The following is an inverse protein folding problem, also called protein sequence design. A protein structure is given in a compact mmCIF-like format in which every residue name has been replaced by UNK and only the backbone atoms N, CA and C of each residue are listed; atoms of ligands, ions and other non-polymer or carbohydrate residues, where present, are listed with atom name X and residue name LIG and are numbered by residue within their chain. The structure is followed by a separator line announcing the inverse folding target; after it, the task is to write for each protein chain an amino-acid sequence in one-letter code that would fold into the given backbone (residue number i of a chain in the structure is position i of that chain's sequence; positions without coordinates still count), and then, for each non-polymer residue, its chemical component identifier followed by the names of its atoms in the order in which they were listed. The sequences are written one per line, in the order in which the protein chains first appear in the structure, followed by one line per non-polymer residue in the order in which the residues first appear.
data_IF_106997563201
#
_entry.id   IF_106997563201
#
_cell.length_a   1.000
_cell.length_b   1.000
_cell.length_c   1.000
_cell.angle_alpha   90.00
_cell.angle_beta   90.00
_cell.angle_gamma   90.00
#
_symmetry.space_group_name_H-M   'P 1'
#
loop_
_entity.id
_entity.type
_entity.pdbx_description
1 polymer ?
#
# COMPACT_ATOMS: atom_id res chain seq x y z
N UNK A 1 -8.63 -12.07 8.79
CA UNK A 1 -7.59 -12.47 8.18
C UNK A 1 -6.66 -13.20 9.01
N UNK A 2 -6.76 -14.74 9.14
CA UNK A 2 -5.61 -15.19 9.98
C UNK A 2 -4.19 -14.50 9.44
N UNK A 3 -3.39 -14.89 10.53
CA UNK A 3 -1.83 -14.66 10.03
C UNK A 3 -0.97 -15.73 9.10
N UNK A 4 -1.51 -16.46 8.37
CA UNK A 4 -1.27 -17.27 7.53
C UNK A 4 -1.46 -16.46 6.41
N UNK A 5 -2.83 -16.15 6.41
CA UNK A 5 -3.25 -15.46 5.56
C UNK A 5 -2.44 -14.29 5.17
N UNK A 6 -2.08 -13.62 6.02
CA UNK A 6 -1.16 -12.24 6.01
C UNK A 6 0.12 -12.77 5.29
N UNK A 7 0.65 -13.57 5.80
CA UNK A 7 1.85 -14.32 5.28
C UNK A 7 1.77 -14.76 3.47
N UNK A 8 0.54 -15.29 3.54
CA UNK A 8 0.53 -15.56 1.62
C UNK A 8 0.17 -14.54 0.83
N UNK A 9 -0.08 -13.26 1.68
CA UNK A 9 -0.50 -12.46 0.61
C UNK A 9 1.03 -11.29 0.28
N UNK A 10 1.75 -11.30 1.58
CA UNK A 10 2.85 -10.69 1.53
C UNK A 10 3.84 -11.39 0.64
N UNK A 11 4.24 -12.82 0.83
CA UNK A 11 4.87 -13.79 -0.07
C UNK A 11 4.25 -13.71 -1.74
N UNK A 12 2.67 -13.88 -2.36
CA UNK A 12 2.45 -13.41 -3.39
C UNK A 12 2.72 -11.94 -3.60
N UNK A 13 2.81 -10.80 -3.05
CA UNK A 13 3.42 -9.58 -3.57
C UNK A 13 4.71 -9.44 -3.51
N UNK A 14 5.81 -9.87 -3.01
CA UNK A 14 7.10 -10.33 -3.02
C UNK A 14 7.27 -10.76 -4.44
N UNK A 15 6.96 -12.10 -4.76
CA UNK A 15 6.55 -12.58 -5.81
C UNK A 15 6.63 -11.90 -7.12
N UNK A 16 5.42 -10.94 -7.17
CA UNK A 16 4.96 -10.24 -8.22
C UNK A 16 6.21 -9.31 -8.35
N UNK A 17 6.73 -8.72 -7.40
CA UNK A 17 7.85 -7.29 -7.21
C UNK A 17 9.04 -8.17 -7.92
N UNK A 18 9.70 -9.14 -7.92
CA UNK A 18 10.42 -10.01 -8.14
C UNK A 18 10.07 -10.57 -9.53
N UNK A 19 8.96 -10.63 -10.01
CA UNK A 19 9.12 -11.00 -11.89
C UNK A 19 9.08 -10.05 -12.68
N UNK A 20 8.11 -8.79 -11.96
CA UNK A 20 8.21 -7.56 -12.92
C UNK A 20 9.09 -6.60 -12.62
N UNK A 21 9.92 -6.13 -13.52
CA UNK A 21 10.80 -5.19 -13.13
C UNK A 21 10.37 -4.27 -13.28
N UNK A 22 9.35 -3.32 -13.72
CA UNK A 22 8.47 -2.37 -13.77
C UNK A 22 7.65 -1.98 -12.79
N UNK A 23 7.24 -2.92 -12.17
CA UNK A 23 6.69 -1.94 -10.67
C UNK A 23 7.85 -1.25 -10.03
N UNK A 24 7.27 0.11 -9.45
CA UNK A 24 7.69 0.89 -8.81
C UNK A 24 6.75 0.80 -7.43
N UNK A 25 7.54 0.58 -6.19
CA UNK A 25 7.31 0.60 -5.16
C UNK A 25 8.02 1.21 -4.27
N UNK A 26 7.23 1.87 -2.96
CA UNK A 26 7.58 2.66 -1.78
C UNK A 26 7.70 2.06 -0.50
N UNK A 27 8.08 2.20 0.60
CA UNK A 27 7.59 2.04 1.95
C UNK A 27 7.47 3.34 2.31
N UNK A 28 5.75 3.71 2.87
CA UNK A 28 5.50 5.41 3.30
C UNK A 28 5.38 5.07 5.01
N UNK A 29 6.65 5.83 5.78
CA UNK A 29 6.41 5.77 7.13
C UNK A 29 5.45 6.68 7.53
N UNK A 30 4.01 6.37 8.82
CA UNK A 30 2.97 6.66 8.50
C UNK A 30 2.86 8.10 9.47
N UNK A 31 3.95 8.72 9.82
CA UNK A 31 4.02 10.00 10.10
C UNK A 31 2.97 11.14 10.04
N UNK A 32 2.14 11.31 9.27
CA UNK A 32 1.39 12.29 8.51
C UNK A 32 -0.04 12.01 8.67
N UNK A 33 -0.90 10.75 8.92
CA UNK A 33 -1.77 10.69 9.56
C UNK A 33 -2.02 10.65 11.15
N UNK A 34 -2.05 11.64 11.50
CA UNK A 34 -2.33 12.03 13.45
C UNK A 34 -3.17 10.45 13.44
N UNK A 35 -2.64 9.58 14.41
CA UNK A 35 -2.36 8.11 15.32
C UNK A 35 -4.37 8.27 16.01
N UNK A 36 -5.05 9.41 15.45
CA UNK A 36 -6.53 9.63 16.20
C UNK A 36 -6.85 8.88 14.67
N UNK A 37 -7.25 8.79 13.30
CA UNK A 37 -8.58 8.57 12.62
C UNK A 37 -7.36 6.87 12.57
N UNK A 38 -8.60 6.03 12.73
CA UNK A 38 -9.15 4.62 12.34
C UNK A 38 -8.71 4.19 11.45
N UNK A 39 -9.16 5.69 10.35
CA UNK A 39 -10.09 5.16 8.81
C UNK A 39 -8.50 4.79 8.06
N UNK A 40 -9.10 3.77 7.24
CA UNK A 40 -7.99 3.48 5.94
C UNK A 40 -8.43 3.47 4.62
N UNK A 41 -7.30 4.42 3.91
CA UNK A 41 -7.87 5.54 3.08
C UNK A 41 -7.11 4.34 1.77
N UNK A 42 -7.95 3.65 0.93
CA UNK A 42 -7.44 3.28 -0.26
C UNK A 42 -7.50 4.62 -1.35
N UNK A 43 -6.74 4.40 -2.17
CA UNK A 43 -6.49 5.23 -3.57
C UNK A 43 -6.03 4.22 -4.75
N UNK A 44 -6.82 4.64 -6.10
CA UNK A 44 -6.09 4.10 -6.97
C UNK A 44 -6.28 5.33 -7.94
N UNK A 45 -5.30 5.05 -9.10
CA UNK A 45 -5.47 6.26 -10.13
C UNK A 45 -5.29 5.04 -11.11
N UNK A 46 -6.03 4.62 -11.81
CA UNK A 46 -6.07 4.02 -13.25
C UNK A 46 -6.11 4.39 -14.68
N UNK A 47 -5.24 3.99 -15.33
CA UNK A 47 -5.50 4.51 -16.83
C UNK A 47 -4.96 6.26 -17.07
N UNK A 48 -5.01 6.74 -16.17
CA UNK A 48 -5.48 8.48 -16.44
C UNK A 48 -7.03 8.78 -16.46
N UNK A 49 -7.70 7.78 -16.30
CA UNK A 49 -8.98 8.25 -16.61
C UNK A 49 -9.86 7.78 -15.55
N UNK A 50 -9.66 7.53 -14.74
CA UNK A 50 -10.35 7.57 -13.07
C UNK A 50 -9.24 7.44 -11.78
N UNK A 51 -9.44 7.69 -10.78
CA UNK A 51 -9.55 7.67 -9.28
C UNK A 51 -10.79 6.86 -8.56
N UNK A 52 -10.22 5.88 -8.19
CA UNK A 52 -11.33 5.22 -7.17
C UNK A 52 -10.75 5.81 -5.58
N UNK A 53 -11.73 6.53 -5.03
CA UNK A 53 -10.83 6.25 -3.24
C UNK A 53 -12.55 5.29 -2.52
N UNK A 54 -11.52 4.58 -1.41
CA UNK A 54 -12.47 3.71 -0.36
C UNK A 54 -11.56 4.47 0.49
N UNK A 55 -13.11 4.76 1.72
CA UNK A 55 -12.52 4.78 3.33
C UNK A 55 -13.22 3.72 4.11
N UNK A 56 -12.28 3.09 4.34
CA UNK A 56 -13.01 2.14 5.17
C UNK A 56 -12.46 2.08 6.76
N UNK A 57 -13.57 1.94 8.05
CA UNK A 57 -13.62 2.21 9.16
C UNK A 57 -14.06 1.01 9.97
N UNK A 58 -12.76 0.83 10.82
CA UNK A 58 -12.48 -0.49 11.49
C UNK A 58 -14.24 -0.52 12.62
N UNK A 59 -14.60 -1.81 12.79
CA UNK A 59 -14.13 -3.30 12.28
C UNK A 59 -14.98 -3.44 11.01
N UNK A 60 -15.43 -2.61 10.30
CA UNK A 60 -16.62 -2.67 8.91
C UNK A 60 -15.41 -3.12 7.80
N UNK A 61 -15.93 -4.35 7.00
CA UNK A 61 -15.64 -4.52 5.95
C UNK A 61 -15.97 -4.17 4.87
N UNK A 62 -16.80 -3.37 4.69
CA UNK A 62 -17.71 -2.26 3.48
C UNK A 62 -17.04 -0.75 3.85
N UNK A 63 -17.07 -0.31 2.70
CA UNK A 63 -16.10 0.78 2.68
C UNK A 63 -17.43 2.04 2.95
N UNK A 64 -17.11 3.26 4.01
CA UNK A 64 -18.19 4.05 4.50
C UNK A 64 -18.14 4.96 3.38
N UNK A 65 -17.20 4.78 2.52
CA UNK A 65 -17.27 5.85 1.47
C UNK A 65 -16.57 5.28 0.21
N UNK A 66 -17.30 5.29 -1.34
CA UNK A 66 -16.90 4.75 -1.95
C UNK A 66 -16.60 5.90 -3.21
N UNK A 67 -15.87 6.53 -3.86
CA UNK A 67 -15.91 7.50 -5.04
C UNK A 67 -15.23 7.01 -5.74
N UNK A 68 -15.58 7.38 -7.22
CA UNK A 68 -14.85 7.16 -8.27
C UNK A 68 -15.02 8.57 -9.30
N UNK A 69 -13.80 9.12 -9.35
CA UNK A 69 -13.94 10.36 -10.16
C UNK A 69 -13.03 10.25 -11.39
N UNK A 70 -13.85 10.81 -12.12
CA UNK A 70 -13.58 9.92 -13.81
C UNK A 70 -13.29 12.10 -14.37
N UNK A 71 -13.78 12.66 -13.68
CA UNK A 71 -13.40 14.11 -14.78
C UNK A 71 -12.11 14.39 -14.80
N UNK A 72 -11.50 14.51 -16.09
CA UNK A 72 -10.22 14.60 -16.44
C UNK A 72 -9.21 15.44 -15.81
N UNK A 73 -9.54 16.37 -15.52
CA UNK A 73 -8.98 18.21 -14.47
C UNK A 73 -8.54 16.84 -13.39
N UNK A 74 -9.49 16.55 -12.35
CA UNK A 74 -9.10 16.09 -11.15
C UNK A 74 -8.54 15.38 -10.96
N UNK A 75 -8.61 14.04 -12.10
CA UNK A 75 -8.20 12.69 -12.25
C UNK A 75 -6.37 13.10 -12.28
N UNK A 76 -5.77 14.31 -13.36
CA UNK A 76 -4.73 14.70 -13.73
C UNK A 76 -4.18 15.28 -12.55
N UNK A 77 -5.08 16.30 -11.50
CA UNK A 77 -4.41 16.90 -9.93
C UNK A 77 -3.89 15.84 -9.07
N UNK A 78 -4.89 14.65 -9.12
CA UNK A 78 -4.58 13.47 -8.05
C UNK A 78 -3.44 13.00 -8.61
N UNK A 79 -2.74 12.41 -10.44
CA UNK A 79 -1.69 12.10 -10.53
C UNK A 79 -0.41 12.44 -10.65
N UNK A 80 -0.31 14.12 -11.04
CA UNK A 80 0.59 14.89 -10.66
C UNK A 80 0.89 15.02 -8.88
N UNK A 81 -0.52 14.55 -8.00
CA UNK A 81 0.21 14.74 -6.76
C UNK A 81 0.78 13.71 -6.25
N UNK A 82 0.62 12.39 -7.02
CA UNK A 82 1.36 11.37 -6.43
C UNK A 82 2.53 11.31 -6.98
N UNK A 83 2.81 11.69 -8.20
CA UNK A 83 4.11 12.06 -8.64
C UNK A 83 4.76 13.52 -8.07
N UNK A 84 4.54 14.22 -7.04
CA UNK A 84 5.22 15.03 -6.29
C UNK A 84 5.20 14.09 -5.42
N UNK A 85 4.81 13.45 -4.59
CA UNK A 85 4.61 13.02 -3.55
C UNK A 85 5.82 11.81 -3.63
N UNK A 86 6.17 10.79 -4.48
CA UNK A 86 6.86 10.24 -5.04
C UNK A 86 8.26 10.78 -4.97
N UNK A 87 8.32 11.77 -5.66
CA UNK A 87 9.44 12.65 -5.54
C UNK A 87 9.58 12.93 -4.35
N UNK A 88 9.35 13.33 -2.86
CA UNK A 88 9.77 13.32 -1.90
C UNK A 88 9.74 12.36 -1.23
N UNK A 89 10.13 11.27 -1.12
CA UNK A 89 9.86 10.12 -0.88
C UNK A 89 11.75 9.05 -1.42
N UNK A 90 12.43 9.20 0.22
CA UNK A 90 13.90 9.04 0.24
C UNK A 90 13.80 7.79 -0.63
N UNK A 91 15.26 8.34 -1.54
CA UNK A 91 15.26 6.80 -2.55
C UNK A 91 15.43 5.13 -1.93
N UNK A 92 16.09 5.48 -1.04
CA UNK A 92 16.66 3.74 -0.23
C UNK A 92 14.67 3.54 0.50
N UNK A 93 13.71 4.27 0.32
CA UNK A 93 12.36 4.19 1.03
C UNK A 93 11.71 3.52 -0.70
N UNK A 94 12.34 3.86 -1.87
CA UNK A 94 11.85 3.44 -2.94
C UNK A 94 12.92 2.79 -3.89
N UNK A 95 13.90 2.01 -3.08
CA UNK A 95 14.56 1.28 -3.70
C UNK A 95 14.21 -0.06 -4.03
N UNK A 96 13.45 -1.03 -5.12
CA UNK A 96 12.76 -2.00 -4.94
C UNK A 96 13.66 -3.21 -4.44
N UNK A 97 14.78 -3.17 -3.92
CA UNK A 97 15.62 -4.52 -3.50
C UNK A 97 15.24 -4.21 -2.24
N UNK A 98 15.53 -3.14 -1.85
CA UNK A 98 15.80 -2.56 -0.46
C UNK A 98 14.13 -2.96 0.46
N UNK A 99 12.90 -2.43 -0.41
CA UNK A 99 11.82 -2.91 -0.01
C UNK A 99 11.49 -4.53 -0.10
N UNK A 100 11.84 -4.87 -1.19
CA UNK A 100 11.71 -6.42 -1.25
C UNK A 100 12.36 -6.84 0.32
N UNK A 101 13.73 -6.79 0.40
CA UNK A 101 14.31 -6.98 1.66
C UNK A 101 13.65 -6.79 3.15
N UNK A 102 13.53 -6.00 2.94
CA UNK A 102 11.99 -5.53 4.22
C UNK A 102 11.08 -5.95 4.43
N UNK A 103 9.76 -6.54 3.11
CA UNK A 103 9.07 -7.18 3.25
C UNK A 103 9.62 -8.64 3.71
N UNK A 104 10.39 -9.13 3.51
CA UNK A 104 10.85 -10.84 3.59
C UNK A 104 11.27 -10.69 5.15
N UNK A 105 12.03 -9.58 5.90
CA UNK A 105 12.92 -9.50 7.43
C UNK A 105 10.56 -9.21 7.73
N UNK A 106 9.36 -8.55 7.15
CA UNK A 106 8.32 -8.95 8.40
C UNK A 106 7.56 -10.27 8.09
N UNK A 107 7.65 -10.62 6.89
CA UNK A 107 6.98 -11.87 6.81
C UNK A 107 8.06 -12.92 7.62
N UNK A 108 9.17 -13.15 8.06
CA UNK A 108 10.06 -13.78 9.58
C UNK A 108 9.54 -13.22 10.20
N UNK A 109 9.05 -12.32 10.90
CA UNK A 109 9.09 -11.57 11.74
C UNK A 109 7.64 -12.09 12.03
N UNK A 110 6.67 -12.25 11.08
CA UNK A 110 5.27 -12.83 11.38
C UNK A 110 5.27 -14.26 11.64
N UNK A 111 6.22 -14.88 10.96
CA UNK A 111 6.32 -16.99 10.71
C UNK A 111 6.95 -16.95 12.33
N UNK A 112 7.91 -16.03 12.83
CA UNK A 112 8.71 -16.52 13.98
C UNK A 112 7.15 -16.17 15.52
N UNK A 113 6.25 -15.74 15.02
CA UNK A 113 5.34 -15.14 16.28
C UNK A 113 4.63 -16.23 16.25
N UNK A 114 4.26 -16.94 15.30
CA UNK A 114 3.21 -17.64 15.03
C UNK A 114 4.21 -19.33 15.59
N UNK A 115 4.99 -19.33 15.73
CA UNK A 115 5.87 -20.52 15.84
C UNK A 115 5.97 -20.49 17.72
N UNK A 116 6.22 -19.25 17.95
CA UNK A 116 5.78 -19.01 19.62
C UNK A 116 4.96 -18.81 20.21
N UNK A 117 3.55 -18.97 19.59
CA UNK A 117 2.62 -19.04 20.30
C UNK A 117 1.63 -20.18 20.22
N UNK A 118 2.69 -21.43 19.39
CA UNK A 118 2.25 -22.95 19.32
C UNK A 118 2.73 -23.52 20.54
#
# INVERSE_FOLDING_TARGET
LDPEDVIAILENTIHLLMTYEKYHISIIKNNFLNQEREEHIYCLAKERQGVLIEIYKPPQTSSVVRLLIKEPMVVTAIVEYFRQYWNQIAPVMKDKKEVIAWLHNEVDLLKSKLIGQR
#
